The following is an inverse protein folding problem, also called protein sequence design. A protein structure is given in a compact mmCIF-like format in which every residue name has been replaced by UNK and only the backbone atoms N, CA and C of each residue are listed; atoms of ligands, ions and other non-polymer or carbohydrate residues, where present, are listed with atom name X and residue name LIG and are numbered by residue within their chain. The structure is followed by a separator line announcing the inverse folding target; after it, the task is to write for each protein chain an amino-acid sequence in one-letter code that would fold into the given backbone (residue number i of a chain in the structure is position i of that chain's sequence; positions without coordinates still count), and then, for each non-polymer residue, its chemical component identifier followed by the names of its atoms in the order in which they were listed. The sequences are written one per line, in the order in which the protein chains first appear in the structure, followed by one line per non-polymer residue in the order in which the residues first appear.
data_IF_163051060767
#
_entry.id   IF_163051060767
#
_cell.length_a   1.000
_cell.length_b   1.000
_cell.length_c   1.000
_cell.angle_alpha   90.00
_cell.angle_beta   90.00
_cell.angle_gamma   90.00
#
_symmetry.space_group_name_H-M   'P 1'
#
loop_
_entity.id
_entity.type
_entity.pdbx_description
1 polymer ?
#
# COMPACT_ATOMS: atom_id res chain seq x y z
N UNK A 1 16.36 -2.16 6.92
CA UNK A 1 15.92 -1.64 6.54
C UNK A 1 16.62 0.49 6.32
N UNK A 2 17.13 0.80 4.92
CA UNK A 2 17.37 2.11 5.45
C UNK A 2 16.73 2.75 4.39
N UNK A 3 16.81 4.13 4.59
CA UNK A 3 16.12 5.49 3.79
C UNK A 3 17.14 6.41 3.06
N UNK A 4 17.15 6.75 2.20
CA UNK A 4 18.23 7.54 1.45
C UNK A 4 17.87 9.09 2.34
N UNK A 5 18.82 10.28 2.09
CA UNK A 5 19.06 11.34 2.81
C UNK A 5 17.91 12.05 2.65
N UNK A 6 17.55 12.32 1.04
CA UNK A 6 16.57 12.98 1.08
C UNK A 6 15.02 13.11 1.21
N UNK A 7 14.82 11.69 2.01
CA UNK A 7 13.50 11.20 2.91
C UNK A 7 13.42 11.85 4.30
N UNK A 8 15.08 11.62 4.59
CA UNK A 8 15.09 12.22 6.32
C UNK A 8 14.61 13.92 5.95
N UNK A 9 15.54 14.34 4.99
CA UNK A 9 14.95 15.96 4.76
C UNK A 9 13.72 16.27 4.28
N UNK A 10 12.75 15.45 3.79
CA UNK A 10 11.05 15.65 3.47
C UNK A 10 10.85 15.27 4.93
N UNK A 11 10.90 14.52 6.01
CA UNK A 11 10.72 14.21 7.06
C UNK A 11 10.88 14.85 8.47
N UNK A 12 11.97 16.08 8.21
CA UNK A 12 12.05 16.86 8.70
C UNK A 12 11.31 18.19 8.47
N UNK A 13 11.03 18.38 7.29
CA UNK A 13 10.37 19.40 6.69
C UNK A 13 9.07 19.48 6.99
N UNK A 14 8.43 18.13 6.62
CA UNK A 14 7.12 17.48 6.11
C UNK A 14 6.65 16.57 7.29
N UNK A 15 7.28 16.29 7.78
CA UNK A 15 7.02 15.04 8.92
C UNK A 15 6.02 15.45 9.78
N UNK A 16 5.59 14.44 10.32
CA UNK A 16 4.99 14.39 11.92
C UNK A 16 5.83 14.79 12.83
N UNK A 17 5.19 15.17 14.32
CA UNK A 17 6.35 15.87 15.20
C UNK A 17 7.20 14.51 16.06
N UNK A 18 6.92 13.43 15.86
CA UNK A 18 7.75 12.29 15.85
C UNK A 18 8.83 11.84 14.74
N UNK A 19 8.21 12.05 13.44
CA UNK A 19 9.20 12.09 12.33
C UNK A 19 10.43 13.37 12.55
N UNK A 20 9.92 14.72 12.91
CA UNK A 20 10.23 15.37 12.76
C UNK A 20 11.63 15.41 13.87
N UNK A 21 10.95 14.94 15.30
CA UNK A 21 12.51 14.98 16.44
C UNK A 21 13.23 13.69 15.97
N UNK A 22 12.79 12.69 15.87
CA UNK A 22 13.79 11.77 15.10
C UNK A 22 14.72 12.18 14.38
N UNK A 23 14.67 12.66 12.86
CA UNK A 23 15.10 13.37 12.16
C UNK A 23 16.14 14.15 12.62
N UNK A 24 15.66 15.28 13.47
CA UNK A 24 16.99 15.75 14.70
C UNK A 24 17.79 15.21 15.31
N UNK A 25 17.08 14.27 16.11
CA UNK A 25 17.79 13.10 16.82
C UNK A 25 19.06 12.64 16.29
N UNK A 26 18.88 11.99 15.13
CA UNK A 26 19.33 10.97 14.23
C UNK A 26 20.83 11.60 13.89
N UNK A 27 20.48 13.11 13.71
CA UNK A 27 21.88 13.77 13.07
C UNK A 27 23.08 13.85 14.34
N UNK A 28 22.63 13.77 15.58
CA UNK A 28 23.84 13.32 16.86
C UNK A 28 24.06 12.38 16.99
N UNK A 29 24.00 11.21 16.36
CA UNK A 29 24.77 10.02 16.42
C UNK A 29 25.43 9.29 15.07
N UNK A 30 26.75 9.18 15.66
CA UNK A 30 27.93 8.53 14.89
C UNK A 30 26.94 7.72 13.87
N UNK A 31 27.78 7.62 12.51
CA UNK A 31 26.89 6.66 11.48
C UNK A 31 26.87 5.43 11.60
N UNK A 32 27.79 4.42 12.18
CA UNK A 32 27.28 3.31 12.81
C UNK A 32 26.04 2.90 13.93
N UNK A 33 25.68 3.75 14.61
CA UNK A 33 24.70 4.38 15.90
C UNK A 33 23.38 4.75 15.15
N UNK A 34 23.51 5.69 13.88
CA UNK A 34 22.39 5.93 13.27
C UNK A 34 21.82 4.72 12.22
N UNK A 35 22.34 3.93 11.64
CA UNK A 35 22.24 2.87 11.01
C UNK A 35 21.32 1.38 11.39
N UNK A 36 22.05 1.43 12.60
CA UNK A 36 21.21 0.16 13.89
C UNK A 36 20.03 1.24 14.15
N UNK A 37 19.83 2.36 14.66
CA UNK A 37 18.40 2.99 15.42
C UNK A 37 17.61 3.37 13.81
N UNK A 38 18.11 4.19 13.00
CA UNK A 38 17.60 4.14 11.63
C UNK A 38 16.24 2.74 11.46
N UNK A 39 16.98 1.68 11.28
CA UNK A 39 16.68 0.60 11.05
C UNK A 39 15.31 0.37 11.83
N UNK A 40 15.81 0.51 13.15
CA UNK A 40 14.79 0.20 14.28
C UNK A 40 13.45 0.83 14.10
N UNK A 41 13.47 2.02 14.29
CA UNK A 41 12.55 3.09 14.09
C UNK A 41 11.81 3.13 12.94
N UNK A 42 12.43 2.65 11.55
CA UNK A 42 11.52 2.64 10.35
C UNK A 42 10.77 1.32 10.85
N UNK A 43 10.60 0.86 11.37
CA UNK A 43 9.91 -1.05 11.68
C UNK A 43 9.14 -0.09 12.55
N UNK A 44 8.39 0.71 13.16
CA UNK A 44 7.83 1.20 13.93
C UNK A 44 6.75 1.90 13.10
N UNK A 45 6.00 2.26 14.01
CA UNK A 45 4.19 2.92 13.49
C UNK A 45 4.57 4.45 12.91
N UNK A 46 5.79 5.31 13.63
CA UNK A 46 6.02 6.32 12.66
C UNK A 46 6.81 6.41 11.31
N UNK A 47 7.74 5.29 11.34
CA UNK A 47 7.99 4.76 9.86
C UNK A 47 7.17 4.15 9.10
N UNK A 48 6.27 3.40 9.75
CA UNK A 48 5.56 2.96 8.23
C UNK A 48 4.67 4.65 7.89
N UNK A 49 3.93 5.30 9.07
CA UNK A 49 3.55 6.43 8.28
C UNK A 49 4.53 7.33 7.26
N UNK A 50 5.50 7.23 7.79
CA UNK A 50 6.74 8.31 7.14
C UNK A 50 6.72 7.81 5.66
N UNK A 51 6.80 6.55 5.53
CA UNK A 51 7.05 5.61 4.31
C UNK A 51 5.80 6.15 3.21
N UNK A 52 4.82 5.53 3.96
CA UNK A 52 3.49 6.19 2.70
C UNK A 52 2.98 7.52 2.38
N UNK A 53 3.33 8.48 3.12
CA UNK A 53 3.37 9.98 2.64
C UNK A 53 4.64 10.33 1.97
N UNK A 54 5.57 9.07 1.78
CA UNK A 54 7.09 9.66 1.25
C UNK A 54 6.42 8.92 -0.32
N UNK A 55 5.87 7.71 -0.51
CA UNK A 55 5.44 7.32 -1.33
C UNK A 55 3.75 7.94 -2.07
N UNK A 56 3.60 8.56 -1.41
CA UNK A 56 1.93 9.50 -2.04
C UNK A 56 2.65 10.61 -2.66
N UNK A 57 4.03 11.22 -2.66
CA UNK A 57 4.29 12.07 -3.18
C UNK A 57 4.22 11.37 -5.09
N UNK A 58 3.84 12.17 -5.60
CA UNK A 58 4.16 12.34 -7.57
C UNK A 58 5.64 11.81 -7.44
N UNK A 59 5.72 10.36 -8.07
CA UNK A 59 7.18 10.01 -8.61
C UNK A 59 8.43 11.33 -9.42
N UNK A 60 7.85 11.81 -10.14
CA UNK A 60 8.54 13.45 -10.83
C UNK A 60 9.16 14.19 -9.98
N UNK A 61 8.24 14.36 -8.45
CA UNK A 61 8.54 14.99 -7.26
C UNK A 61 9.78 14.56 -6.37
N UNK A 62 9.55 13.24 -6.14
CA UNK A 62 10.49 12.18 -5.77
C UNK A 62 11.64 12.02 -6.04
N UNK A 63 11.89 12.04 -7.69
CA UNK A 63 13.10 11.81 -8.17
C UNK A 63 13.81 13.21 -8.32
N UNK A 64 13.19 14.40 -8.48
CA UNK A 64 13.52 15.85 -8.19
C UNK A 64 14.20 16.14 -6.68
N UNK A 65 13.52 15.42 -5.55
CA UNK A 65 13.78 15.81 -4.20
C UNK A 65 15.43 14.37 -4.01
N UNK A 66 15.41 13.21 -4.56
CA UNK A 66 16.47 12.28 -4.32
C UNK A 66 17.95 12.87 -5.63
N UNK A 67 17.47 13.95 -6.19
CA UNK A 67 18.53 14.07 -7.45
C UNK A 67 19.37 15.80 -6.80
N UNK A 68 18.13 16.84 -5.83
CA UNK A 68 18.87 17.66 -5.38
C UNK A 68 20.08 17.01 -4.08
N UNK A 69 19.50 16.19 -3.42
CA UNK A 69 20.21 15.56 -2.28
C UNK A 69 21.02 14.07 -2.95
N UNK A 70 22.55 14.47 -3.21
CA UNK A 70 23.27 12.94 -3.84
C UNK A 70 23.41 11.89 -2.20
N UNK A 71 22.88 11.05 -2.11
CA UNK A 71 23.59 10.22 -1.16
C UNK A 71 24.01 8.63 -1.70
N UNK A 72 25.72 9.12 -1.64
CA UNK A 72 26.46 7.77 -1.80
C UNK A 72 26.56 6.97 -1.36
N UNK A 73 26.06 7.04 -0.33
CA UNK A 73 25.55 5.29 0.25
C UNK A 73 24.66 4.52 -0.34
N UNK A 74 23.47 5.11 -1.02
CA UNK A 74 22.09 4.28 -1.39
C UNK A 74 22.42 4.21 -2.94
N UNK A 75 22.21 2.56 -3.03
CA UNK A 75 22.14 2.04 -4.50
C UNK A 75 21.00 3.37 -5.77
N UNK A 76 21.48 3.37 -6.88
CA UNK A 76 20.82 4.39 -7.91
C UNK A 76 20.10 3.65 -8.34
N UNK A 77 18.61 4.29 -8.59
CA UNK A 77 17.44 3.63 -9.36
C UNK A 77 16.14 3.55 -8.31
N UNK A 78 16.61 3.77 -7.00
CA UNK A 78 16.15 3.13 -5.62
C UNK A 78 14.66 4.45 -5.71
N UNK A 79 13.83 4.05 -5.50
CA UNK A 79 12.79 5.52 -5.01
C UNK A 79 13.06 6.15 -3.63
N UNK A 80 14.16 6.01 -2.90
CA UNK A 80 14.57 6.55 -1.74
C UNK A 80 14.20 4.96 -0.29
N UNK A 81 13.64 4.53 -0.78
CA UNK A 81 13.37 3.29 0.33
C UNK A 81 13.85 2.48 0.13
N UNK A 82 15.07 1.89 0.60
CA UNK A 82 15.15 0.28 0.77
C UNK A 82 15.20 -1.21 1.55
N UNK A 83 14.61 -1.64 1.75
CA UNK A 83 14.01 -2.30 2.19
C UNK A 83 14.93 -4.33 2.16
N UNK A 84 15.90 -4.36 2.83
CA UNK A 84 16.87 -5.07 2.42
C UNK A 84 16.28 -6.39 3.11
N UNK A 85 15.10 -6.48 4.05
CA UNK A 85 14.67 -8.07 4.11
C UNK A 85 13.35 -8.44 2.78
N UNK A 86 13.19 -7.39 1.93
CA UNK A 86 12.51 -8.02 0.70
C UNK A 86 13.97 -8.62 -0.19
N UNK A 87 14.74 -8.81 0.01
CA UNK A 87 15.88 -9.14 -0.80
C UNK A 87 15.93 -10.59 -0.37
N UNK A 88 15.60 -11.24 0.79
CA UNK A 88 14.65 -12.66 0.71
C UNK A 88 14.31 -13.51 -0.27
N UNK A 89 13.43 -12.42 -1.10
CA UNK A 89 12.56 -12.64 -1.81
C UNK A 89 12.33 -12.25 -3.23
N UNK A 90 13.23 -13.07 -3.88
CA UNK A 90 14.08 -12.67 -5.34
C UNK A 90 14.94 -11.77 -5.98
N UNK A 91 15.94 -11.96 -6.66
CA UNK A 91 17.25 -11.42 -7.03
C UNK A 91 16.83 -10.67 -7.94
N UNK A 92 16.49 -9.29 -7.88
CA UNK A 92 16.82 -8.13 -9.41
C UNK A 92 18.26 -8.16 -9.53
N UNK A 93 17.62 -8.37 -11.04
CA UNK A 93 18.81 -8.35 -12.22
C UNK A 93 19.69 -6.89 -11.94
N UNK A 94 20.04 -6.37 -11.94
CA UNK A 94 21.02 -5.55 -12.77
C UNK A 94 21.73 -5.21 -13.92
N UNK A 95 20.75 -4.12 -14.50
CA UNK A 95 21.20 -4.09 -16.08
C UNK A 95 21.93 -3.07 -16.02
N UNK A 96 22.99 -2.97 -17.10
CA UNK A 96 23.98 -1.81 -17.26
C UNK A 96 24.09 -1.41 -18.72
N UNK A 97 24.60 0.37 -18.44
CA UNK A 97 23.95 1.51 -19.71
C UNK A 97 23.77 0.97 -21.09
N UNK A 98 24.66 -0.39 -21.75
CA UNK A 98 24.77 -0.54 -22.95
C UNK A 98 23.62 -1.58 -23.01
N UNK A 99 22.78 -1.64 -22.56
CA UNK A 99 21.10 -2.44 -22.73
C UNK A 99 20.04 -1.51 -23.31
N UNK A 100 20.11 0.10 -23.00
CA UNK A 100 19.45 1.13 -23.45
C UNK A 100 19.61 1.76 -24.54
N UNK A 101 20.68 0.81 -25.54
CA UNK A 101 20.26 1.13 -27.19
C UNK A 101 19.90 -0.23 -27.56
N UNK A 102 19.74 -0.91 -27.20
CA UNK A 102 18.75 -2.56 -27.95
C UNK A 102 17.46 -2.22 -27.00
N UNK A 103 16.71 -1.60 -25.94
CA UNK A 103 15.68 -1.06 -25.66
C UNK A 103 14.91 -0.15 -26.81
N UNK A 104 15.54 0.23 -27.78
CA UNK A 104 14.84 1.02 -28.88
C UNK A 104 14.25 -0.13 -30.03
N UNK A 105 14.55 -0.90 -30.18
CA UNK A 105 14.23 -1.99 -31.21
C UNK A 105 13.22 -3.12 -30.44
N UNK A 106 13.14 -3.31 -29.14
CA UNK A 106 12.13 -4.24 -28.47
C UNK A 106 11.03 -3.77 -28.32
N UNK A 107 10.64 -2.28 -28.90
CA UNK A 107 9.30 -1.82 -28.54
C UNK A 107 8.19 -2.11 -29.79
N UNK A 108 8.33 -3.66 -29.78
CA UNK A 108 7.90 -4.42 -31.01
C UNK A 108 7.91 -6.14 -30.49
N UNK A 109 7.74 -6.66 -29.38
CA UNK A 109 7.07 -7.60 -29.03
C UNK A 109 6.94 -8.10 -27.48
N UNK A 110 5.39 -7.77 -27.90
CA UNK A 110 4.50 -8.65 -26.94
C UNK A 110 4.72 -9.85 -26.29
N UNK A 111 5.03 -9.96 -25.04
CA UNK A 111 4.99 -11.28 -24.63
C UNK A 111 4.82 -10.99 -23.10
N UNK A 112 3.85 -10.59 -22.36
CA UNK A 112 2.93 -11.11 -21.47
C UNK A 112 2.20 -12.35 -21.26
N UNK A 113 3.18 -13.16 -20.92
CA UNK A 113 2.74 -15.19 -20.71
C UNK A 113 1.45 -14.96 -20.89
N UNK A 114 0.35 -14.86 -21.95
CA UNK A 114 -1.30 -15.11 -21.28
C UNK A 114 -1.78 -15.67 -20.18
N UNK A 115 -1.15 -16.49 -19.78
CA UNK A 115 -1.05 -17.25 -18.82
C UNK A 115 -1.22 -16.98 -17.55
N UNK A 116 -0.07 -16.08 -17.44
CA UNK A 116 -0.01 -14.94 -15.57
C UNK A 116 -1.32 -14.23 -16.31
N UNK A 117 -1.69 -13.22 -17.17
CA UNK A 117 -2.79 -12.61 -17.34
C UNK A 117 -3.75 -12.90 -17.18
N UNK A 118 -4.03 -14.18 -17.04
CA UNK A 118 -5.55 -15.32 -17.11
C UNK A 118 -5.78 -15.42 -16.01
N UNK A 119 -4.80 -15.69 -15.09
CA UNK A 119 -4.31 -16.28 -13.76
C UNK A 119 -4.53 -15.20 -12.46
N UNK A 120 -4.42 -13.81 -13.40
CA UNK A 120 -4.72 -12.67 -12.72
C UNK A 120 -5.88 -12.24 -12.25
N UNK A 121 -6.74 -11.98 -13.81
CA UNK A 121 -7.50 -12.18 -13.53
C UNK A 121 -8.58 -12.91 -12.92
N UNK A 122 -8.51 -14.01 -13.25
CA UNK A 122 -8.57 -15.63 -12.79
C UNK A 122 -9.55 -15.36 -10.70
N UNK A 123 -7.45 -14.69 -10.28
CA UNK A 123 -7.88 -14.37 -9.04
C UNK A 123 -8.99 -13.45 -8.47
N UNK A 124 -8.63 -12.09 -9.41
CA UNK A 124 -9.53 -10.92 -9.49
C UNK A 124 -11.07 -11.23 -9.33
N UNK A 125 -11.14 -12.20 -10.12
CA UNK A 125 -12.80 -12.66 -9.74
C UNK A 125 -12.80 -13.50 -8.98
N UNK A 126 -12.16 -14.42 -8.79
CA UNK A 126 -12.70 -15.08 -7.33
C UNK A 126 -12.44 -14.51 -5.96
N UNK A 127 -11.51 -13.68 -5.83
CA UNK A 127 -11.43 -12.41 -4.66
C UNK A 127 -13.32 -11.63 -4.83
N UNK A 128 -13.53 -11.31 -5.43
CA UNK A 128 -14.67 -10.44 -5.85
C UNK A 128 -16.24 -11.53 -5.58
N UNK A 129 -15.81 -13.20 -5.67
CA UNK A 129 -16.73 -13.75 -5.99
C UNK A 129 -17.07 -13.97 -3.76
N UNK A 130 -15.78 -14.50 -3.00
CA UNK A 130 -14.92 -14.57 -2.15
C UNK A 130 -15.72 -13.39 -1.07
N UNK A 131 -15.54 -11.80 -1.34
CA UNK A 131 -16.21 -10.80 -0.51
C UNK A 131 -17.95 -11.13 -1.11
N UNK A 132 -18.91 -11.17 -2.13
CA UNK A 132 -19.87 -11.44 -2.59
C UNK A 132 -20.74 -12.54 -0.88
N UNK A 133 -19.81 -13.91 -1.45
CA UNK A 133 -20.41 -14.43 -0.43
C UNK A 133 -20.12 -14.18 1.19
N UNK A 134 -18.93 -13.22 1.58
CA UNK A 134 -19.04 -12.82 2.90
C UNK A 134 -19.80 -12.27 3.44
N UNK A 135 -20.39 -10.73 2.20
CA UNK A 135 -21.27 -9.98 2.26
C UNK A 135 -22.46 -10.89 2.76
N UNK A 136 -23.25 -11.46 1.89
CA UNK A 136 -24.39 -12.85 2.11
C UNK A 136 -24.42 -13.23 3.64
N UNK A 137 -22.98 -14.00 3.89
CA UNK A 137 -22.82 -14.81 5.25
C UNK A 137 -23.07 -13.95 6.90
N UNK A 138 -22.48 -12.35 6.48
CA UNK A 138 -22.66 -11.80 7.17
C UNK A 138 -23.96 -10.99 7.35
N UNK A 139 -24.87 -11.18 6.50
CA UNK A 139 -26.18 -10.82 6.61
C UNK A 139 -26.72 -11.72 6.73
N UNK A 140 -27.13 -12.54 6.84
CA UNK A 140 -27.90 -13.97 7.10
C UNK A 140 -27.29 -13.64 8.85
N UNK A 141 -25.88 -13.98 9.21
CA UNK A 141 -25.14 -13.68 10.70
C UNK A 141 -26.01 -12.71 11.51
N UNK A 142 -26.06 -11.07 10.65
CA UNK A 142 -27.07 -10.55 11.78
C UNK A 142 -28.43 -10.27 12.02
N UNK A 143 -29.28 -11.40 11.03
CA UNK A 143 -30.41 -11.95 11.13
C UNK A 143 -30.65 -12.94 12.27
N UNK A 144 -29.89 -13.30 12.32
CA UNK A 144 -29.46 -14.60 13.00
C UNK A 144 -28.92 -14.17 14.85
N UNK A 145 -28.43 -12.98 14.83
CA UNK A 145 -28.24 -12.80 15.91
C UNK A 145 -29.43 -11.65 16.72
N UNK A 146 -29.83 -11.26 15.40
CA UNK A 146 -30.91 -10.21 15.79
C UNK A 146 -32.54 -11.38 16.04
N UNK A 147 -32.08 -12.43 15.70
CA UNK A 147 -33.59 -13.41 15.79
C UNK A 147 -33.18 -13.79 17.32
N UNK A 148 -31.67 -13.83 17.97
CA UNK A 148 -31.87 -14.45 19.21
C UNK A 148 -31.14 -13.61 20.46
N UNK A 149 -31.72 -12.13 19.92
CA UNK A 149 -31.50 -11.17 20.84
C UNK A 149 -30.67 -10.08 21.34
N UNK A 150 -29.56 -10.87 20.23
CA UNK A 150 -28.21 -10.23 20.29
C UNK A 150 -28.05 -8.98 20.19
N UNK A 151 -27.61 -7.98 20.35
CA UNK A 151 -27.57 -6.47 20.20
C UNK A 151 -26.14 -6.17 19.60
N UNK A 152 -25.26 -7.35 20.74
CA UNK A 152 -23.65 -7.27 20.65
C UNK A 152 -23.39 -8.09 18.65
N UNK A 153 -23.89 -9.25 18.81
CA UNK A 153 -23.84 -9.94 17.45
C UNK A 153 -24.22 -9.47 15.94
N UNK A 154 -25.08 -8.64 16.63
CA UNK A 154 -25.69 -7.74 15.47
C UNK A 154 -24.95 -6.41 15.29
N UNK A 155 -24.28 -6.02 15.44
CA UNK A 155 -23.00 -5.11 15.67
C UNK A 155 -22.25 -5.18 15.07
N UNK A 156 -21.74 -6.57 15.60
CA UNK A 156 -20.40 -7.58 15.28
C UNK A 156 -20.34 -7.78 13.85
N UNK A 157 -21.65 -8.62 13.52
CA UNK A 157 -21.96 -9.12 12.19
C UNK A 157 -21.64 -8.06 10.85
N UNK A 158 -22.41 -6.81 11.76
CA UNK A 158 -22.89 -5.73 10.53
C UNK A 158 -21.30 -4.87 10.36
N UNK A 159 -20.55 -4.86 11.29
CA UNK A 159 -18.92 -3.97 10.86
C UNK A 159 -18.43 -4.71 9.84
N UNK A 160 -18.07 -6.51 10.24
CA UNK A 160 -18.04 -7.02 9.33
C UNK A 160 -18.37 -7.34 7.90
N UNK A 161 -19.32 -6.94 7.74
CA UNK A 161 -20.71 -6.80 6.77
C UNK A 161 -19.90 -5.42 5.93
N UNK A 162 -19.44 -4.35 6.57
CA UNK A 162 -19.18 -2.99 6.28
C UNK A 162 -17.98 -3.27 5.70
N UNK A 163 -17.15 -3.92 5.96
CA UNK A 163 -15.34 -4.34 6.01
C UNK A 163 -15.41 -4.98 4.20
N UNK A 164 -16.34 -6.21 4.31
CA UNK A 164 -16.40 -6.77 3.09
C UNK A 164 -17.04 -6.36 1.87
N UNK A 165 -18.35 -5.07 2.47
CA UNK A 165 -18.97 -4.45 1.62
C UNK A 165 -17.48 -2.99 1.07
N UNK A 166 -16.85 -2.72 1.16
CA UNK A 166 -16.10 -2.06 0.94
C UNK A 166 -15.02 -2.80 0.32
N UNK A 167 -14.52 -4.18 0.65
CA UNK A 167 -13.78 -4.71 -0.18
C UNK A 167 -13.64 -5.08 -1.47
N UNK A 168 -15.21 -4.99 -1.29
CA UNK A 168 -15.88 -5.42 -2.53
C UNK A 168 -15.96 -4.29 -3.65
N UNK A 169 -16.20 -3.00 -2.89
CA UNK A 169 -16.56 -1.79 -3.91
C UNK A 169 -14.59 -1.52 -4.61
N UNK A 170 -14.19 -2.00 -3.95
CA UNK A 170 -12.28 -1.72 -4.58
C UNK A 170 -11.80 -3.07 -4.88
N UNK A 171 -12.81 -4.05 -5.50
CA UNK A 171 -12.91 -5.17 -6.01
C UNK A 171 -13.12 -4.66 -7.41
N UNK A 172 -14.25 -3.77 -7.86
CA UNK A 172 -14.47 -3.30 -9.17
C UNK A 172 -13.62 -1.83 -9.81
N UNK A 173 -12.78 -1.89 -9.09
CA UNK A 173 -11.80 -0.72 -9.95
C UNK A 173 -12.60 0.44 -10.34
N UNK A 174 -12.93 0.87 -10.00
CA UNK A 174 -13.73 2.69 -10.39
C UNK A 174 -12.51 3.36 -10.76
N UNK A 175 -12.87 3.66 -11.91
CA UNK A 175 -12.06 4.28 -12.96
C UNK A 175 -11.90 6.11 -12.36
N UNK A 176 -12.75 6.46 -11.65
CA UNK A 176 -13.03 8.19 -10.67
C UNK A 176 -13.07 8.03 -9.46
N UNK A 177 -13.11 8.85 -8.62
CA UNK A 177 -12.96 9.06 -7.48
C UNK A 177 -14.76 8.47 -7.16
N UNK A 178 -15.22 9.47 -8.01
CA UNK A 178 -16.82 9.73 -7.29
C UNK A 178 -17.54 8.10 -7.89
N UNK A 179 -17.30 7.57 -9.08
CA UNK A 179 -17.79 6.02 -9.22
C UNK A 179 -17.08 5.32 -7.93
N UNK A 180 -15.71 5.69 -7.70
CA UNK A 180 -15.33 4.72 -5.74
C UNK A 180 -16.05 4.93 -4.47
N UNK A 181 -16.52 6.37 -4.12
CA UNK A 181 -17.52 6.77 -3.46
C UNK A 181 -18.80 6.13 -3.93
N UNK A 182 -19.37 6.53 -4.54
CA UNK A 182 -20.91 5.46 -5.14
C UNK A 182 -20.55 4.36 -5.16
N UNK A 183 -19.69 3.73 -5.35
CA UNK A 183 -19.75 1.91 -5.02
C UNK A 183 -19.97 1.54 -3.95
N UNK A 184 -18.85 2.33 -3.27
CA UNK A 184 -18.86 2.35 -1.46
C UNK A 184 -20.44 2.48 -0.63
N UNK A 185 -20.89 3.99 -1.43
CA UNK A 185 -21.99 4.33 -0.66
C UNK A 185 -23.39 3.40 -1.48
N UNK A 186 -23.65 2.95 -1.79
CA UNK A 186 -24.38 1.80 -2.58
C UNK A 186 -24.28 0.55 -1.93
N UNK A 187 -22.84 0.21 -1.41
CA UNK A 187 -22.78 -1.26 -0.96
C UNK A 187 -23.13 -0.77 0.50
N UNK A 188 -22.94 0.06 1.34
CA UNK A 188 -23.15 0.65 2.95
C UNK A 188 -24.68 0.45 2.78
N UNK A 189 -25.34 1.09 2.11
CA UNK A 189 -27.02 1.49 1.66
C UNK A 189 -27.37 0.18 2.17
N UNK A 190 -27.09 -0.89 1.00
CA UNK A 190 -27.73 -2.45 0.87
C UNK A 190 -26.93 -2.96 2.47
N UNK A 191 -26.38 -2.74 3.10
CA UNK A 191 -25.75 -3.19 4.61
C UNK A 191 -26.53 -2.41 5.46
N UNK A 192 -26.68 -0.90 5.48
CA UNK A 192 -27.88 -0.55 6.56
C UNK A 192 -28.92 -0.96 6.59
N UNK A 193 -29.34 -1.12 4.94
CA UNK A 193 -31.24 -1.33 4.72
C UNK A 193 -30.74 -2.99 5.43
N UNK A 194 -30.19 -3.83 5.30
CA UNK A 194 -29.97 -4.89 6.04
C UNK A 194 -30.31 -5.14 7.53
N UNK A 195 -29.93 -3.64 8.21
CA UNK A 195 -30.31 -4.22 9.51
C UNK A 195 -31.38 -3.17 10.28
N UNK A 196 -31.70 -2.50 9.31
CA UNK A 196 -33.10 -1.86 9.75
C UNK A 196 -34.44 -2.26 9.30
N UNK A 197 -34.16 -3.23 8.48
CA UNK A 197 -36.01 -4.11 8.13
C UNK A 197 -36.21 -2.91 6.79
#
# INVERSE_FOLDING_TARGET
MRLHQAVWLYASLHGNDYARAYAKERLQLSEDARRVRDSKWLLNKGGVRLREQWRALPSPKRRRLLQETPDLSFPEGVDGILDERRRRSSPAIQLSPSVLKSARELSATDMTSPDVADKVVRMANARSNYHQILCEEHRLRVRAEYNRGSLAGVLESAASSVISAVALAKADCPTTSDEAFAAVCTRLTCVLGTMLG
#
